data_IF_656769786655
#
_entry.id   IF_656769786655
#
_cell.length_a   1.000
_cell.length_b   1.000
_cell.length_c   1.000
_cell.angle_alpha   90.00
_cell.angle_beta   90.00
_cell.angle_gamma   90.00
#
_symmetry.space_group_name_H-M   'P 1'
#
loop_
_entity.id
_entity.type
_entity.pdbx_description
1 polymer ?
#
# COMPACT_ATOMS: atom_id res chain seq x y z
N UNK A 1 -1.18 -11.86 15.20
CA UNK A 1 -0.98 -9.84 14.30
C UNK A 1 -2.29 -9.34 14.55
N UNK A 2 -1.89 -8.03 15.25
CA UNK A 2 -2.85 -6.99 15.41
C UNK A 2 -3.28 -6.26 14.24
N UNK A 3 -4.20 -5.40 14.49
CA UNK A 3 -4.19 -4.28 13.41
C UNK A 3 -2.88 -2.98 13.41
N UNK A 4 -2.63 -2.68 14.81
CA UNK A 4 -1.08 -1.99 14.62
C UNK A 4 0.29 -2.83 14.15
N UNK A 5 0.13 -4.09 14.56
CA UNK A 5 1.34 -4.88 13.93
C UNK A 5 1.56 -5.03 11.93
N UNK A 6 -0.03 -5.05 11.46
CA UNK A 6 -0.11 -4.88 10.39
C UNK A 6 0.48 -3.52 9.46
N UNK A 7 -0.04 -2.69 10.49
CA UNK A 7 0.20 -1.23 9.91
C UNK A 7 1.27 -0.98 9.88
N UNK A 8 2.19 -1.46 10.99
CA UNK A 8 3.65 -1.28 11.33
C UNK A 8 4.66 -1.75 9.91
N UNK A 9 4.05 -2.94 9.25
CA UNK A 9 4.66 -3.93 8.29
C UNK A 9 4.38 -3.05 7.02
N UNK A 10 3.32 -2.36 6.62
CA UNK A 10 3.01 -1.74 5.48
C UNK A 10 3.44 -0.27 5.64
N UNK A 11 3.75 0.68 6.48
CA UNK A 11 4.63 1.42 6.65
C UNK A 11 6.20 1.11 6.72
N UNK A 12 6.79 0.15 7.00
CA UNK A 12 7.80 -0.33 6.57
C UNK A 12 8.08 -0.65 4.98
N UNK A 13 7.06 -1.45 4.22
CA UNK A 13 7.62 -1.41 2.78
C UNK A 13 7.66 -0.65 2.31
N UNK A 14 6.72 0.71 2.54
CA UNK A 14 6.30 2.12 1.77
C UNK A 14 7.21 2.82 2.49
N UNK A 15 8.19 3.06 3.34
CA UNK A 15 9.47 3.17 3.97
C UNK A 15 10.58 3.13 2.40
N UNK A 16 10.51 1.81 2.68
CA UNK A 16 11.36 1.16 1.74
C UNK A 16 11.32 1.71 0.47
N UNK A 17 9.88 1.86 -0.33
CA UNK A 17 9.49 2.43 -1.37
C UNK A 17 9.93 3.84 -1.42
N UNK A 18 9.85 4.64 -0.43
CA UNK A 18 9.96 6.26 -0.51
C UNK A 18 11.30 6.67 -0.42
N UNK A 19 12.45 5.78 0.18
CA UNK A 19 13.39 6.03 0.80
C UNK A 19 14.54 5.38 -0.52
N UNK A 20 14.04 5.17 -1.85
CA UNK A 20 14.50 3.85 -3.29
C UNK A 20 15.27 3.00 -2.43
N UNK A 21 14.64 2.40 -1.70
CA UNK A 21 15.60 1.25 -1.26
C UNK A 21 14.87 -0.28 -2.23
N UNK A 22 13.86 -0.35 -2.73
CA UNK A 22 13.51 -0.81 -3.18
C UNK A 22 12.68 -0.16 -4.62
N UNK A 23 12.53 -0.95 -5.88
CA UNK A 23 11.92 -0.41 -7.10
C UNK A 23 10.37 0.22 -7.08
N UNK A 24 9.90 0.85 -7.86
CA UNK A 24 8.12 0.66 -7.94
C UNK A 24 7.64 -0.64 -8.17
N UNK A 25 7.88 -1.56 -9.31
CA UNK A 25 7.56 -2.59 -9.41
C UNK A 25 7.85 -3.86 -8.08
N UNK A 26 9.05 -3.68 -7.71
CA UNK A 26 9.30 -4.71 -5.93
C UNK A 26 7.92 -4.01 -5.10
N UNK A 27 7.61 -2.85 -5.22
CA UNK A 27 6.91 -2.31 -4.26
C UNK A 27 5.45 -2.75 -4.61
N UNK A 28 5.14 -2.49 -5.84
CA UNK A 28 3.72 -2.75 -6.47
C UNK A 28 3.13 -4.53 -5.93
N UNK A 29 4.02 -5.08 -6.21
CA UNK A 29 4.08 -6.50 -6.36
C UNK A 29 4.25 -7.05 -4.53
N UNK A 30 4.92 -6.65 -4.10
CA UNK A 30 5.00 -6.59 -2.48
C UNK A 30 3.50 -6.36 -1.97
N UNK A 31 3.19 -5.18 -1.82
CA UNK A 31 2.28 -4.81 -1.35
C UNK A 31 0.66 -5.56 -2.00
N UNK A 32 0.53 -5.61 -3.18
CA UNK A 32 -0.24 -5.86 -3.81
C UNK A 32 -0.68 -7.59 -3.14
N UNK A 33 0.86 -8.45 -3.02
CA UNK A 33 0.64 -9.63 -2.34
C UNK A 33 0.57 -9.42 -1.00
N UNK A 34 1.48 -8.53 0.08
CA UNK A 34 0.66 -8.43 1.36
C UNK A 34 -1.03 -8.24 1.26
N UNK A 35 -1.40 -7.52 0.73
CA UNK A 35 -2.58 -6.83 0.86
C UNK A 35 -4.08 -8.32 0.65
N UNK A 36 -3.13 -8.92 -0.60
CA UNK A 36 -4.10 -10.05 -0.61
C UNK A 36 -4.40 -11.37 0.39
N UNK A 37 -3.34 -11.49 0.27
CA UNK A 37 -2.93 -12.63 1.55
C UNK A 37 -3.74 -12.27 2.84
N UNK A 38 -3.45 -10.79 3.55
CA UNK A 38 -4.62 -10.39 4.13
C UNK A 38 -5.84 -10.17 4.23
N UNK A 39 -6.14 -10.14 3.08
CA UNK A 39 -8.13 -10.48 2.30
C UNK A 39 -8.00 -11.92 2.32
N UNK A 40 -7.19 -12.92 2.56
CA UNK A 40 -7.63 -14.06 2.15
C UNK A 40 -7.79 -14.86 3.69
N UNK A 41 -7.20 -14.54 4.69
CA UNK A 41 -6.54 -15.45 5.50
C UNK A 41 -7.53 -15.08 6.72
N UNK A 42 -8.88 -13.82 6.56
CA UNK A 42 -9.61 -13.53 7.50
C UNK A 42 -10.93 -13.84 7.18
N UNK A 43 -11.86 -14.59 7.99
CA UNK A 43 -13.35 -14.39 7.92
C UNK A 43 -14.22 -13.44 8.16
N UNK A 44 -13.10 -12.17 8.88
CA UNK A 44 -13.52 -10.60 9.70
C UNK A 44 -11.98 -10.04 9.25
N UNK A 45 -12.48 -8.77 8.51
CA UNK A 45 -11.19 -8.17 8.14
C UNK A 45 -10.00 -8.09 9.31
N UNK A 46 -8.85 -8.12 9.80
CA UNK A 46 -8.24 -7.27 10.44
C UNK A 46 -8.22 -6.26 10.91
N UNK A 47 -8.75 -5.23 10.18
CA UNK A 47 -8.68 -3.73 10.03
C UNK A 47 -10.07 -2.89 10.43
N UNK A 48 -9.98 -1.66 11.17
CA UNK A 48 -11.03 -0.97 11.04
C UNK A 48 -11.04 -0.35 9.78
N UNK A 49 -12.19 0.03 10.02
CA UNK A 49 -12.68 0.51 8.14
C UNK A 49 -11.86 1.82 7.58
N UNK A 50 -11.21 2.79 8.71
CA UNK A 50 -10.77 3.41 8.38
C UNK A 50 -9.38 3.03 7.62
N UNK A 51 -8.83 1.79 8.90
CA UNK A 51 -7.46 1.10 8.01
C UNK A 51 -7.50 0.77 6.78
N UNK A 52 -9.00 -0.16 6.92
CA UNK A 52 -8.96 -0.33 5.21
C UNK A 52 -8.72 0.48 4.17
N UNK A 53 -9.55 1.30 4.25
CA UNK A 53 -9.15 2.29 3.08
C UNK A 53 -8.54 2.70 2.72
N UNK A 54 -7.74 2.96 3.82
CA UNK A 54 -6.21 3.90 3.57
C UNK A 54 -4.96 2.47 2.85
N UNK A 55 -5.21 1.38 3.18
CA UNK A 55 -4.86 0.45 2.82
C UNK A 55 -5.50 -0.22 1.16
N UNK A 56 -6.59 0.08 0.89
CA UNK A 56 -7.40 -0.28 -0.22
C UNK A 56 -7.22 0.66 -0.79
N UNK A 57 -6.86 1.79 -0.69
CA UNK A 57 -7.06 2.50 -2.33
C UNK A 57 -5.36 3.09 -2.16
N UNK A 58 -4.33 2.77 -1.33
CA UNK A 58 -3.27 2.37 -2.35
C UNK A 58 -2.97 1.40 -3.07
N UNK A 59 -3.77 -0.17 -2.56
CA UNK A 59 -3.62 -1.09 -3.15
C UNK A 59 -4.24 -1.10 -4.56
N UNK A 60 -5.51 0.07 -4.72
CA UNK A 60 -5.66 0.25 -6.17
C UNK A 60 -4.81 0.72 -7.29
N UNK A 61 -3.47 1.70 -6.44
CA UNK A 61 -2.77 2.60 -6.99
C UNK A 61 -1.47 1.75 -7.71
N UNK A 62 -1.57 0.54 -6.41
CA UNK A 62 0.03 -0.50 -6.70
C UNK A 62 -0.83 -1.80 -7.64
N UNK A 63 -1.81 -1.98 -7.52
CA UNK A 63 -2.23 -2.78 -9.02
C UNK A 63 -2.48 -2.03 -9.93
N UNK A 64 -2.54 -0.37 -10.62
CA UNK A 64 -2.39 0.20 -11.95
C UNK A 64 -0.94 0.76 -12.09
N UNK A 65 -0.22 0.20 -11.19
CA UNK A 65 1.59 0.90 -11.71
C UNK A 65 1.80 -0.36 -12.94
N UNK A 66 2.06 0.45 -13.84
CA UNK A 66 2.90 -0.59 -14.54
C UNK A 66 4.00 -0.12 -15.07
N UNK A 67 5.13 -1.20 -15.83
CA UNK A 67 5.65 -0.84 -16.38
C UNK A 67 6.27 0.18 -17.39
N UNK A 68 7.19 1.20 -17.92
CA UNK A 68 6.91 1.45 -19.02
C UNK A 68 6.98 1.21 -20.21
N UNK A 69 7.52 -0.02 -20.33
CA UNK A 69 7.34 -0.72 -21.38
C UNK A 69 5.96 -1.09 -22.00
N UNK A 70 5.16 -1.06 -20.87
CA UNK A 70 3.32 -1.66 -21.32
C UNK A 70 2.65 -0.44 -21.03
N UNK A 71 3.10 0.56 -20.70
CA UNK A 71 2.13 1.68 -19.70
C UNK A 71 0.58 2.07 -21.64
N UNK A 72 1.93 2.10 -23.12
CA UNK A 72 1.12 2.21 -23.82
C UNK A 72 0.25 1.44 -24.48
N UNK A 73 -0.10 0.47 -23.55
CA UNK A 73 -1.53 -0.85 -24.26
C UNK A 73 -2.17 -0.69 -23.22
N UNK A 74 -2.36 -0.10 -21.99
CA UNK A 74 -3.24 -0.10 -21.45
C UNK A 74 -3.10 1.30 -20.24
N UNK A 75 -4.67 2.00 -20.85
CA UNK A 75 -5.01 3.23 -20.78
C UNK A 75 -5.17 3.79 -18.83
N UNK A 76 -5.24 2.70 -18.12
CA UNK A 76 -5.14 3.04 -16.97
C UNK A 76 -4.62 2.95 -16.05
N UNK A 77 -3.23 2.59 -16.64
CA UNK A 77 -1.88 2.59 -15.79
C UNK A 77 -1.24 4.26 -15.34
N UNK A 78 -0.97 3.92 -14.15
CA UNK A 78 -0.23 4.92 -13.23
C UNK A 78 1.37 4.77 -13.81
N UNK A 79 2.29 5.69 -13.49
CA UNK A 79 3.62 5.81 -13.37
C UNK A 79 4.19 5.62 -11.54
N UNK A 80 5.35 5.75 -12.22
CA UNK A 80 6.63 5.99 -10.77
C UNK A 80 6.33 6.80 -10.28
N UNK A 81 5.73 8.45 -10.46
CA UNK A 81 5.57 9.32 -9.72
C UNK A 81 4.49 9.42 -9.36
N UNK A 82 3.06 8.74 -9.68
CA UNK A 82 1.68 8.91 -8.70
C UNK A 82 1.89 7.74 -8.05
N UNK A 83 2.52 6.74 -8.27
CA UNK A 83 2.82 5.60 -7.14
C UNK A 83 3.36 6.51 -6.33
N UNK A 84 4.52 7.03 -6.12
CA UNK A 84 5.02 7.47 -4.88
C UNK A 84 4.17 8.66 -4.30
N UNK A 85 3.91 9.60 -4.58
CA UNK A 85 2.31 10.56 -4.49
C UNK A 85 1.77 9.46 -3.64
N UNK A 86 0.79 8.27 -3.70
CA UNK A 86 0.28 7.75 -3.23
C UNK A 86 0.41 7.18 -1.93
N UNK A 87 1.80 6.20 -1.87
CA UNK A 87 2.36 5.83 -1.23
C UNK A 87 2.89 6.88 0.06
N UNK A 88 3.20 8.10 -0.34
CA UNK A 88 3.45 9.13 0.84
C UNK A 88 2.37 9.57 1.36
N UNK A 89 0.87 9.45 0.73
CA UNK A 89 -0.94 9.91 1.13
C UNK A 89 -0.82 8.67 2.40
N UNK A 90 -0.58 7.47 2.20
CA UNK A 90 -0.93 6.42 2.41
C UNK A 90 0.30 6.81 3.99
N UNK A 91 1.58 6.74 3.98
CA UNK A 91 1.86 6.77 5.47
C UNK A 91 1.69 7.64 6.02
N UNK A 92 1.66 8.78 5.78
CA UNK A 92 1.22 9.91 6.31
C UNK A 92 -0.60 9.60 6.93
N UNK A 93 -1.34 8.99 6.40
CA UNK A 93 -2.39 8.51 6.94
C UNK A 93 -2.61 7.32 8.06
N UNK A 94 -1.27 6.46 7.56
CA UNK A 94 -1.50 5.20 8.27
C UNK A 94 -0.33 5.44 9.74
N UNK A 95 0.41 6.64 9.89
CA UNK A 95 1.29 7.00 10.39
C UNK A 95 -0.26 8.00 11.58
N UNK A 96 -0.83 9.02 11.52
CA UNK A 96 -2.04 9.51 12.22
C UNK A 96 -2.50 7.92 12.77
N UNK A 97 -3.44 7.41 11.68
CA UNK A 97 -4.08 6.27 12.58
C UNK A 97 -3.43 5.15 13.68
N UNK A 98 -1.97 4.78 13.22
CA UNK A 98 -1.32 4.60 14.51
C UNK A 98 -1.51 5.13 15.94
N UNK A 99 -1.27 6.72 15.92
CA UNK A 99 -1.04 7.16 16.64
C UNK A 99 -2.70 7.30 17.34
N UNK A 100 -3.98 7.22 16.59
CA UNK A 100 -5.02 7.13 17.17
C UNK A 100 -5.62 5.82 18.09
N UNK A 101 -4.99 4.73 17.51
CA UNK A 101 -4.73 3.46 17.96
C UNK A 101 -3.92 3.44 19.40
N UNK A 102 -3.36 4.49 19.85
CA UNK A 102 -2.58 4.17 20.84
C UNK A 102 -2.65 5.05 22.16
N UNK A 103 -4.03 6.04 21.64
CA UNK A 103 -4.52 7.15 22.76
C UNK A 103 -5.80 6.15 23.59
#
# INVERSE_FOLDING_TARGET
>A
MDETEHITLYLELIEWFTTPAITPFEFSQSYVNMYLDDMRLYDETPFSEDTYDILHDLFVEADAYCKPSIRAEVSSCIDEEELLEAAREASAALEHRLQELDD
#
